data_IF_647956163379
#
_entry.id   IF_647956163379
#
_cell.length_a   1.000
_cell.length_b   1.000
_cell.length_c   1.000
_cell.angle_alpha   90.00
_cell.angle_beta   90.00
_cell.angle_gamma   90.00
#
_symmetry.space_group_name_H-M   'P 1'
#
loop_
_entity.id
_entity.type
_entity.pdbx_description
1 polymer ?
#
# COMPACT_ATOMS: atom_id res chain seq x y z
N UNK A 1 7.24 12.66 10.88
CA UNK A 1 6.89 11.10 11.17
C UNK A 1 7.51 10.45 10.46
N UNK A 2 8.56 10.02 11.37
CA UNK A 2 10.00 8.86 11.12
C UNK A 2 9.65 7.86 10.51
N UNK A 3 9.59 7.27 9.55
CA UNK A 3 9.99 5.59 9.17
C UNK A 3 11.07 5.43 9.57
N UNK A 4 10.83 4.31 10.54
CA UNK A 4 11.34 3.89 11.22
C UNK A 4 12.97 3.06 10.59
N UNK A 5 14.20 3.93 10.62
CA UNK A 5 15.43 3.44 10.10
C UNK A 5 16.02 2.35 10.67
N UNK A 6 15.89 1.25 9.99
CA UNK A 6 16.28 0.09 9.66
C UNK A 6 18.02 0.28 10.06
N UNK A 7 18.25 0.12 11.11
CA UNK A 7 19.22 0.50 11.66
C UNK A 7 20.26 -0.87 10.66
N UNK A 8 21.30 -0.39 9.69
CA UNK A 8 21.91 -1.70 9.11
C UNK A 8 22.50 -2.10 9.95
N UNK A 9 22.30 -3.78 9.96
CA UNK A 9 23.25 -4.70 10.57
C UNK A 9 25.18 -4.37 10.01
N UNK A 10 25.63 -3.84 11.39
CA UNK A 10 27.06 -3.90 11.08
C UNK A 10 27.88 -5.10 10.99
N UNK A 11 27.64 -5.35 9.46
CA UNK A 11 28.73 -6.33 9.07
C UNK A 11 30.16 -6.01 9.39
N UNK A 12 30.70 -6.30 10.50
CA UNK A 12 31.73 -5.84 11.03
C UNK A 12 32.73 -6.58 10.13
N UNK A 13 32.61 -7.84 9.68
CA UNK A 13 33.62 -8.61 9.11
C UNK A 13 34.08 -7.73 7.76
N UNK A 14 33.14 -6.78 6.71
CA UNK A 14 33.09 -6.30 5.81
C UNK A 14 34.30 -4.75 5.73
N UNK A 15 34.01 -4.89 7.18
CA UNK A 15 35.64 -3.55 7.38
C UNK A 15 36.89 -3.47 7.34
N UNK A 16 36.83 -5.08 7.54
CA UNK A 16 38.28 -5.27 7.47
C UNK A 16 38.59 -6.06 7.11
N UNK A 17 38.12 -6.57 5.76
CA UNK A 17 38.54 -8.16 5.58
C UNK A 17 37.91 -8.04 3.88
N UNK A 18 37.65 -6.50 3.08
CA UNK A 18 37.01 -6.70 2.02
C UNK A 18 37.90 -7.21 0.65
N UNK A 19 37.01 -8.02 0.16
CA UNK A 19 38.11 -8.50 -1.03
C UNK A 19 37.77 -8.27 -2.13
N UNK A 20 39.07 -7.78 -2.69
CA UNK A 20 39.60 -6.49 -3.80
C UNK A 20 38.42 -6.49 -4.53
N UNK A 21 37.78 -7.52 -5.20
CA UNK A 21 36.39 -7.18 -5.79
C UNK A 21 35.42 -6.31 -5.32
N UNK A 22 35.18 -6.45 -3.89
CA UNK A 22 34.33 -5.88 -3.09
C UNK A 22 34.23 -4.47 -3.11
N UNK A 23 36.22 -3.83 -2.73
CA UNK A 23 36.30 -2.72 -2.80
C UNK A 23 36.42 -1.71 -4.35
N UNK A 24 36.62 -3.16 -5.31
CA UNK A 24 36.27 -2.56 -6.76
C UNK A 24 34.95 -2.15 -6.81
N UNK A 25 34.01 -3.08 -6.48
CA UNK A 25 32.69 -2.74 -6.12
C UNK A 25 32.20 -1.05 -5.95
N UNK A 26 32.84 -1.17 -4.16
CA UNK A 26 32.43 0.27 -3.30
C UNK A 26 32.47 1.41 -4.43
N UNK A 27 33.77 1.28 -4.92
CA UNK A 27 34.58 2.54 -6.01
C UNK A 27 33.38 2.43 -6.93
N UNK A 28 32.90 1.73 -7.39
CA UNK A 28 32.28 1.81 -8.97
C UNK A 28 30.90 2.50 -8.44
N UNK A 29 30.41 1.65 -7.05
CA UNK A 29 28.87 2.12 -6.10
C UNK A 29 29.20 3.79 -6.37
N UNK A 30 30.39 4.23 -5.26
CA UNK A 30 30.88 5.88 -5.14
C UNK A 30 31.03 6.42 -6.16
N UNK A 31 31.51 6.17 -7.41
CA UNK A 31 31.90 7.34 -8.80
C UNK A 31 30.27 7.41 -9.15
N UNK A 32 29.45 6.23 -9.12
CA UNK A 32 27.90 6.70 -9.73
C UNK A 32 27.13 7.30 -8.64
N UNK A 33 27.14 7.23 -7.33
CA UNK A 33 26.65 8.94 -6.56
C UNK A 33 27.15 10.12 -6.85
N UNK A 34 28.32 9.75 -7.04
CA UNK A 34 29.22 10.73 -7.69
C UNK A 34 28.87 11.64 -8.49
N UNK A 35 28.85 11.28 -9.64
CA UNK A 35 28.16 11.52 -10.96
C UNK A 35 26.56 12.12 -10.41
N UNK A 36 25.73 11.31 -10.08
CA UNK A 36 24.39 11.92 -9.97
C UNK A 36 24.30 13.26 -8.88
N UNK A 37 24.97 12.98 -7.90
CA UNK A 37 25.11 14.27 -7.16
C UNK A 37 25.96 15.58 -7.56
N UNK A 38 26.46 15.17 -9.15
CA UNK A 38 27.13 16.50 -9.30
C UNK A 38 26.25 16.62 -10.27
N UNK A 39 25.54 16.10 -10.95
CA UNK A 39 24.32 16.94 -12.03
C UNK A 39 23.44 17.41 -11.53
N UNK A 40 22.82 17.09 -9.83
CA UNK A 40 21.96 18.02 -9.41
C UNK A 40 22.31 18.71 -8.78
N UNK A 41 23.60 19.14 -7.98
CA UNK A 41 24.42 20.32 -7.52
C UNK A 41 24.17 21.23 -8.97
N UNK A 42 24.34 21.20 -9.99
CA UNK A 42 24.41 21.99 -11.19
C UNK A 42 23.26 22.47 -11.52
N UNK A 43 21.94 21.27 -11.21
CA UNK A 43 20.83 21.93 -11.46
C UNK A 43 20.48 23.00 -10.24
N UNK A 44 20.71 22.38 -9.35
CA UNK A 44 20.23 23.31 -7.59
C UNK A 44 20.74 24.75 -7.71
N UNK A 45 22.24 24.45 -7.95
CA UNK A 45 22.88 26.00 -8.14
C UNK A 45 22.88 26.85 -8.52
N UNK A 46 21.78 26.60 -9.79
CA UNK A 46 22.00 27.18 -10.69
C UNK A 46 20.75 28.58 -10.47
N UNK A 47 21.55 30.02 -10.47
CA UNK A 47 20.68 31.20 -10.22
C UNK A 47 19.34 31.44 -11.32
N UNK A 48 19.97 31.23 -12.19
CA UNK A 48 18.67 31.35 -13.74
C UNK A 48 17.71 30.78 -13.94
N UNK A 49 17.52 29.20 -12.68
CA UNK A 49 16.49 28.10 -12.47
C UNK A 49 14.87 28.73 -12.72
N UNK A 50 15.16 29.83 -12.15
CA UNK A 50 13.43 30.42 -12.06
C UNK A 50 13.21 30.90 -13.77
N UNK A 51 13.78 31.47 -14.14
CA UNK A 51 13.67 32.37 -15.71
C UNK A 51 13.42 31.00 -16.71
N UNK A 52 14.10 29.85 -16.86
CA UNK A 52 13.55 29.04 -17.61
C UNK A 52 12.24 28.70 -17.33
N UNK A 53 11.17 28.58 -16.51
CA UNK A 53 9.84 28.06 -16.47
C UNK A 53 10.71 26.53 -14.66
N UNK A 54 11.22 27.60 -14.02
CA UNK A 54 11.64 26.81 -12.73
C UNK A 54 10.69 26.68 -11.42
N UNK A 55 10.15 25.45 -12.00
CA UNK A 55 9.30 24.75 -10.55
C UNK A 55 10.30 24.07 -10.29
N UNK A 56 10.52 22.19 -10.77
CA UNK A 56 11.11 21.29 -9.98
C UNK A 56 12.17 20.82 -10.59
N UNK A 57 13.37 20.27 -9.63
CA UNK A 57 14.30 19.60 -10.64
C UNK A 57 13.38 18.42 -10.98
N UNK A 58 13.74 18.14 -12.30
CA UNK A 58 13.66 16.50 -13.09
C UNK A 58 14.93 15.76 -12.38
N UNK A 59 13.89 14.32 -12.24
CA UNK A 59 15.15 13.19 -11.87
C UNK A 59 14.39 11.86 -12.46
N UNK A 60 15.26 11.38 -13.70
CA UNK A 60 14.89 10.67 -14.34
C UNK A 60 14.87 9.09 -13.63
N UNK A 61 15.44 8.98 -12.55
CA UNK A 61 15.27 7.86 -11.59
C UNK A 61 13.92 7.65 -11.01
N UNK A 62 13.45 9.05 -10.10
CA UNK A 62 12.38 8.98 -9.74
C UNK A 62 11.30 8.91 -10.59
N UNK A 63 11.56 9.13 -12.45
CA UNK A 63 9.87 8.88 -12.70
C UNK A 63 10.13 7.75 -13.33
N UNK A 64 11.29 7.10 -13.64
CA UNK A 64 10.99 5.12 -14.22
C UNK A 64 10.82 4.53 -13.30
N UNK A 65 11.51 5.18 -11.74
CA UNK A 65 10.16 4.23 -10.32
C UNK A 65 8.48 4.51 -10.34
N UNK A 66 8.23 5.64 -11.03
CA UNK A 66 6.94 6.12 -10.79
C UNK A 66 6.16 5.36 -11.92
N UNK A 67 6.88 5.70 -13.19
CA UNK A 67 6.23 4.83 -13.81
C UNK A 67 6.37 3.09 -14.05
N UNK A 68 7.29 2.86 -13.67
CA UNK A 68 7.60 1.53 -13.31
C UNK A 68 6.13 0.77 -12.57
N UNK A 69 5.69 1.55 -11.42
CA UNK A 69 4.22 1.46 -10.35
C UNK A 69 3.42 1.66 -11.80
N UNK A 70 2.90 2.43 -12.95
CA UNK A 70 1.67 2.83 -13.49
C UNK A 70 2.02 1.19 -14.40
N UNK A 71 3.05 1.06 -14.95
CA UNK A 71 3.62 -0.54 -16.06
C UNK A 71 3.37 -1.78 -14.79
N UNK A 72 3.00 -2.02 -13.82
CA UNK A 72 2.57 -3.21 -13.80
C UNK A 72 1.72 -3.89 -13.90
N UNK A 73 0.89 -3.71 -14.82
CA UNK A 73 -0.15 -4.48 -15.43
C UNK A 73 0.41 -5.04 -16.60
N UNK A 74 1.56 -4.39 -17.15
CA UNK A 74 2.17 -4.78 -19.10
C UNK A 74 3.28 -6.01 -17.89
N UNK A 75 4.19 -5.98 -17.41
CA UNK A 75 5.03 -7.01 -17.14
C UNK A 75 4.24 -8.09 -15.64
N UNK A 76 3.36 -8.05 -15.61
CA UNK A 76 2.59 -9.10 -15.12
C UNK A 76 2.01 -10.47 -15.79
N UNK A 77 2.37 -11.28 -14.59
CA UNK A 77 2.55 -13.08 -15.22
C UNK A 77 1.85 -13.67 -14.53
N UNK A 78 0.25 -14.13 -14.92
CA UNK A 78 -0.21 -15.26 -13.87
C UNK A 78 0.66 -16.46 -13.72
N UNK A 79 1.59 -16.25 -12.44
CA UNK A 79 1.92 -17.16 -11.50
C UNK A 79 1.06 -18.25 -10.88
N UNK A 80 1.22 -19.42 -10.45
CA UNK A 80 -0.11 -20.07 -9.48
C UNK A 80 0.47 -19.59 -8.16
N UNK A 81 1.79 -19.10 -7.83
CA UNK A 81 2.04 -18.16 -6.96
C UNK A 81 1.14 -16.84 -6.70
N UNK A 82 0.83 -16.12 -7.83
CA UNK A 82 0.12 -14.97 -7.56
C UNK A 82 -1.05 -14.93 -7.31
N UNK A 83 -1.34 -16.18 -8.16
CA UNK A 83 -3.42 -16.90 -8.28
C UNK A 83 -3.83 -17.18 -6.71
N UNK A 84 -2.97 -17.64 -6.00
CA UNK A 84 -2.89 -18.06 -5.01
C UNK A 84 -2.93 -16.58 -3.50
N UNK A 85 -2.02 -15.85 -3.85
CA UNK A 85 -2.17 -14.64 -2.95
C UNK A 85 -3.40 -13.77 -3.61
N UNK A 86 -3.87 -13.69 -4.95
CA UNK A 86 -5.13 -13.13 -4.41
C UNK A 86 -6.02 -14.18 -4.16
N UNK A 87 -6.39 -15.04 -4.42
CA UNK A 87 -7.31 -16.05 -3.78
C UNK A 87 -7.58 -15.74 -2.02
N UNK A 88 -6.28 -15.66 -1.56
CA UNK A 88 -6.65 -15.78 -0.32
C UNK A 88 -6.23 -13.81 0.59
N UNK A 89 -6.28 -13.24 -0.59
CA UNK A 89 -6.67 -11.42 -0.13
C UNK A 89 -7.32 -11.41 -0.47
N UNK A 90 -8.17 -11.89 -1.37
CA UNK A 90 -9.52 -10.83 -2.15
C UNK A 90 -10.64 -11.98 -1.82
N UNK A 91 -10.46 -13.29 -2.32
CA UNK A 91 -11.47 -14.49 -2.80
C UNK A 91 -11.99 -15.03 -1.11
N UNK A 92 -11.27 -15.32 -0.94
CA UNK A 92 -11.78 -15.94 0.57
C UNK A 92 -12.06 -14.99 1.85
N UNK A 93 -11.65 -13.80 1.94
CA UNK A 93 -12.30 -12.88 2.80
C UNK A 93 -13.56 -12.38 2.41
N UNK A 94 -13.84 -12.19 1.38
CA UNK A 94 -15.15 -11.73 0.78
C UNK A 94 -16.43 -12.94 0.75
N UNK A 95 -15.94 -13.99 0.40
CA UNK A 95 -17.00 -15.03 0.92
C UNK A 95 -16.51 -15.90 2.01
N UNK A 96 -16.08 -15.37 3.27
CA UNK A 96 -15.55 -15.70 4.55
C UNK A 96 -17.32 -14.94 5.54
N UNK A 97 -16.83 -13.53 4.90
CA UNK A 97 -17.93 -12.16 5.22
C UNK A 97 -19.40 -12.92 5.00
N UNK A 98 -19.47 -13.23 3.51
CA UNK A 98 -20.98 -13.57 3.11
C UNK A 98 -21.25 -14.92 3.83
N UNK A 99 -20.62 -15.57 4.54
CA UNK A 99 -21.32 -16.49 4.80
C UNK A 99 -21.74 -16.58 5.71
N UNK A 100 -20.49 -15.70 6.63
CA UNK A 100 -20.99 -15.22 8.26
C UNK A 100 -21.85 -14.11 8.39
N UNK A 101 -21.92 -13.56 7.05
CA UNK A 101 -23.92 -12.55 7.61
C UNK A 101 -24.70 -13.52 7.34
N UNK A 102 -24.32 -14.66 5.78
CA UNK A 102 -25.94 -15.66 5.77
C UNK A 102 -26.14 -16.04 6.90
N UNK A 103 -25.44 -16.28 7.63
CA UNK A 103 -25.78 -17.50 9.14
C UNK A 103 -25.96 -16.87 10.06
N UNK A 104 -25.46 -15.67 10.59
CA UNK A 104 -26.12 -14.94 11.03
C UNK A 104 -27.38 -14.42 10.93
N UNK A 105 -28.07 -14.10 9.70
CA UNK A 105 -29.19 -14.11 9.31
C UNK A 105 -30.26 -15.10 9.70
N UNK A 106 -29.70 -16.12 9.19
CA UNK A 106 -30.30 -17.89 9.25
C UNK A 106 -30.82 -17.82 10.97
N UNK A 107 -29.72 -17.57 11.14
CA UNK A 107 -29.75 -18.02 12.69
C UNK A 107 -30.73 -16.62 13.37
N UNK A 108 -31.15 -15.56 13.53
CA UNK A 108 -31.55 -14.91 13.33
C UNK A 108 -33.34 -15.03 13.38
N UNK A 109 -33.23 -15.27 12.11
CA UNK A 109 -34.60 -15.63 11.49
C UNK A 109 -35.62 -16.83 12.08
N UNK A 110 -34.68 -18.00 12.37
CA UNK A 110 -35.39 -19.02 13.36
C UNK A 110 -35.42 -18.33 14.58
N UNK A 111 -34.98 -17.72 15.65
CA UNK A 111 -35.48 -16.94 16.31
C UNK A 111 -36.44 -16.19 16.48
N UNK A 112 -37.02 -15.64 15.54
CA UNK A 112 -37.72 -14.55 15.07
C UNK A 112 -39.40 -15.29 14.91
N UNK A 113 -39.00 -16.38 14.30
CA UNK A 113 -40.33 -17.81 13.80
C UNK A 113 -40.56 -18.42 15.27
N UNK A 114 -39.44 -18.79 16.08
CA UNK A 114 -39.80 -19.21 16.97
C UNK A 114 -40.54 -18.29 18.42
N UNK A 115 -40.92 -17.12 17.86
CA UNK A 115 -41.23 -16.41 18.81
C UNK A 115 -40.71 -15.85 20.32
N UNK A 116 -39.15 -16.24 20.72
CA UNK A 116 -38.52 -16.01 21.44
C UNK A 116 -38.55 -14.74 21.89
N UNK A 117 -38.21 -13.99 20.94
CA UNK A 117 -38.17 -12.30 20.58
C UNK A 117 -39.37 -11.62 20.58
N UNK A 118 -40.10 -10.57 21.47
CA UNK A 118 -41.17 -9.69 20.82
C UNK A 118 -40.78 -8.93 19.70
N UNK A 119 -42.08 -8.65 19.08
CA UNK A 119 -41.42 -7.99 18.12
C UNK A 119 -41.18 -6.20 17.92
N UNK A 120 -41.20 -6.25 19.33
CA UNK A 120 -40.67 -4.53 19.62
C UNK A 120 -38.94 -4.33 19.43
N UNK A 121 -38.37 -5.32 19.28
CA UNK A 121 -37.13 -5.79 19.69
C UNK A 121 -36.45 -6.43 18.26
N UNK A 122 -37.46 -6.24 17.30
CA UNK A 122 -36.74 -7.60 16.04
C UNK A 122 -36.34 -6.17 15.08
N UNK A 123 -35.20 -6.34 14.69
CA UNK A 123 -34.29 -5.24 14.35
C UNK A 123 -34.81 -4.54 13.47
N UNK A 124 -35.20 -5.40 12.52
CA UNK A 124 -36.11 -4.60 11.26
C UNK A 124 -36.72 -3.49 11.21
N UNK A 125 -37.77 -3.46 12.61
CA UNK A 125 -39.08 -2.93 13.33
C UNK A 125 -37.77 -1.34 13.19
N UNK A 126 -36.86 -2.02 14.63
CA UNK A 126 -35.79 -0.72 14.54
C UNK A 126 -35.26 0.14 13.82
N UNK A 127 -34.58 0.04 12.94
CA UNK A 127 -34.09 -0.09 11.41
C UNK A 127 -35.26 1.23 10.96
N UNK A 128 -36.76 0.92 10.75
CA UNK A 128 -37.49 1.43 9.92
C UNK A 128 -38.02 2.65 11.07
N UNK A 129 -38.18 1.97 11.86
CA UNK A 129 -38.62 3.43 12.69
C UNK A 129 -37.49 4.65 13.39
N UNK A 130 -36.36 4.39 12.95
CA UNK A 130 -35.15 4.71 13.52
C UNK A 130 -34.94 5.99 12.08
N UNK A 131 -35.35 5.10 10.61
CA UNK A 131 -35.61 6.08 9.51
C UNK A 131 -36.97 7.15 9.39
N UNK A 132 -37.93 6.32 9.48
CA UNK A 132 -38.57 7.21 9.94
C UNK A 132 -38.76 8.72 11.02
N UNK A 133 -38.25 7.96 12.05
CA UNK A 133 -38.10 9.10 13.15
C UNK A 133 -37.14 10.31 12.42
N UNK A 134 -36.19 10.13 11.53
CA UNK A 134 -35.03 10.91 11.37
C UNK A 134 -35.90 11.88 9.91
N UNK A 135 -36.47 11.49 9.39
CA UNK A 135 -37.66 11.86 7.72
C UNK A 135 -38.82 12.71 8.88
N UNK A 136 -39.21 12.35 10.24
CA UNK A 136 -39.82 13.40 10.60
C UNK A 136 -39.56 14.82 11.64
N UNK A 137 -38.28 14.51 11.29
CA UNK A 137 -37.62 16.12 12.10
C UNK A 137 -36.73 16.89 11.16
N UNK A 138 -37.26 16.81 10.15
CA UNK A 138 -37.28 17.98 9.08
C UNK A 138 -38.30 18.92 8.80
#
# INVERSE_FOLDING_TARGET
MAGDAVKPKLDTSKIYYATREELEAAKARASIRQSAKAEFQKKYTNPLKGVSGGGYIFDPSMQRFMSMKVSLYDSHRATPRNTWAFLWTTVIPIFAIYKYLTHELDTREKVFRSGAVPYKERFITYFIERAYKMDLLK
#
